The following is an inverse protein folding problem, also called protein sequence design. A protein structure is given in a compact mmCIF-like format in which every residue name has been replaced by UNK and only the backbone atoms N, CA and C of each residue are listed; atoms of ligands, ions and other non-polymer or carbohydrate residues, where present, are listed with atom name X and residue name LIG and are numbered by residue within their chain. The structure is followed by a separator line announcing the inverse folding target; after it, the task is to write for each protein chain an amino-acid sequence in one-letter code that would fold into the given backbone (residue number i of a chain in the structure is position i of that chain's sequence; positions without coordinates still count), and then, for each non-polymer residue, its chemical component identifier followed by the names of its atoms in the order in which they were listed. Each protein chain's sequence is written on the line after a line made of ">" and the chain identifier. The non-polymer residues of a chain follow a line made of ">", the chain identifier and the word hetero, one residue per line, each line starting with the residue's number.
data_IF_897358793085
#
_entry.id   IF_897358793085
#
_cell.length_a   1.000
_cell.length_b   1.000
_cell.length_c   1.000
_cell.angle_alpha   90.00
_cell.angle_beta   90.00
_cell.angle_gamma   90.00
#
_symmetry.space_group_name_H-M   'P 1'
#
loop_
_entity.id
_entity.type
_entity.pdbx_description
1 polymer ?
#
# COMPACT_ATOMS: atom_id res chain seq x y z
N UNK A 1 3.96 -35.21 9.30
CA UNK A 1 4.33 -34.97 7.78
C UNK A 1 4.70 -33.11 8.17
N UNK A 2 5.79 -32.42 8.21
CA UNK A 2 6.07 -31.26 8.28
C UNK A 2 6.40 -30.79 6.66
N UNK A 3 5.61 -29.66 6.48
CA UNK A 3 5.49 -28.90 5.00
C UNK A 3 7.06 -28.47 4.67
N UNK A 4 7.54 -27.91 5.70
CA UNK A 4 8.81 -26.91 5.58
C UNK A 4 10.48 -27.98 5.08
N UNK A 5 9.84 -29.79 5.54
CA UNK A 5 10.62 -30.80 4.85
C UNK A 5 10.98 -30.89 3.70
N UNK A 6 9.61 -30.86 2.42
CA UNK A 6 9.29 -31.08 1.22
C UNK A 6 10.39 -30.45 0.57
N UNK A 7 10.81 -31.15 -0.56
CA UNK A 7 11.63 -30.77 -1.79
C UNK A 7 10.96 -29.40 -2.24
N UNK A 8 11.66 -28.63 -2.84
CA UNK A 8 11.42 -27.01 -3.26
C UNK A 8 10.23 -27.24 -4.64
N UNK A 9 10.72 -28.76 -5.08
CA UNK A 9 10.00 -28.95 -6.48
C UNK A 9 8.42 -29.16 -5.93
N UNK A 10 8.33 -29.97 -4.70
CA UNK A 10 6.84 -30.19 -4.46
C UNK A 10 6.45 -28.50 -3.59
N UNK A 11 6.98 -28.26 -3.35
CA UNK A 11 6.46 -27.04 -2.70
C UNK A 11 6.35 -25.93 -3.45
N UNK A 12 7.11 -26.10 -4.91
CA UNK A 12 6.09 -25.24 -5.96
C UNK A 12 4.97 -25.51 -6.55
N UNK A 13 5.20 -27.09 -7.00
CA UNK A 13 3.96 -27.81 -7.37
C UNK A 13 2.80 -27.29 -6.13
N UNK A 14 3.04 -27.55 -4.80
CA UNK A 14 1.47 -27.08 -4.05
C UNK A 14 1.55 -25.23 -4.35
N UNK A 15 2.19 -24.72 -4.38
CA UNK A 15 2.28 -23.02 -4.39
C UNK A 15 0.91 -22.74 -5.99
N UNK A 16 1.28 -23.84 -6.97
CA UNK A 16 0.75 -23.30 -8.41
C UNK A 16 -0.96 -23.85 -7.89
N UNK A 17 -1.32 -24.42 -7.30
CA UNK A 17 -2.39 -24.30 -7.00
C UNK A 17 -3.25 -23.47 -5.96
N UNK A 18 -2.64 -22.95 -5.49
CA UNK A 18 -2.73 -21.57 -4.34
C UNK A 18 -3.12 -19.99 -4.98
N UNK A 19 -4.68 -19.80 -4.59
CA UNK A 19 -4.56 -18.41 -5.22
C UNK A 19 -3.50 -17.85 -3.85
N UNK A 20 -3.18 -16.42 -4.87
CA UNK A 20 -2.19 -15.33 -4.20
C UNK A 20 -2.55 -15.13 -2.53
N UNK A 21 -3.64 -15.29 -2.05
CA UNK A 21 -4.07 -15.06 -0.98
C UNK A 21 -3.24 -16.37 0.09
N UNK A 22 -3.67 -17.70 -0.52
CA UNK A 22 -2.97 -18.72 -0.21
C UNK A 22 -1.40 -18.78 0.45
N UNK A 23 -1.17 -18.35 -0.75
CA UNK A 23 0.84 -18.45 -1.07
C UNK A 23 1.25 -17.50 0.04
N UNK A 24 0.63 -16.30 -0.30
CA UNK A 24 1.01 -15.14 1.43
C UNK A 24 0.73 -15.62 2.86
N UNK A 25 -0.58 -16.02 2.53
CA UNK A 25 -0.28 -17.25 4.15
C UNK A 25 0.25 -18.09 4.36
N UNK A 26 0.71 -18.76 3.77
CA UNK A 26 1.82 -19.59 3.47
C UNK A 26 3.20 -19.21 4.11
N UNK A 27 3.70 -17.91 3.36
CA UNK A 27 4.92 -17.64 3.47
C UNK A 27 5.07 -17.04 5.17
N UNK A 28 4.18 -16.45 5.85
CA UNK A 28 3.61 -16.32 6.50
C UNK A 28 3.79 -17.34 8.16
N UNK A 29 3.45 -18.57 7.28
CA UNK A 29 3.69 -19.49 8.59
C UNK A 29 4.98 -19.91 9.16
N UNK A 30 6.23 -19.60 8.90
CA UNK A 30 7.29 -19.77 8.85
C UNK A 30 8.67 -19.29 7.36
N UNK A 31 9.74 -18.24 8.12
CA UNK A 31 11.01 -18.12 7.87
C UNK A 31 11.38 -18.78 6.51
N UNK A 32 11.39 -20.46 6.48
CA UNK A 32 12.03 -21.46 5.25
C UNK A 32 10.65 -21.37 4.24
N UNK A 33 9.64 -21.23 4.48
CA UNK A 33 8.47 -20.68 3.55
C UNK A 33 8.34 -19.71 3.16
N UNK A 34 8.76 -18.84 3.56
CA UNK A 34 9.18 -17.54 3.14
C UNK A 34 10.10 -17.18 2.26
N UNK A 35 11.36 -17.58 2.47
CA UNK A 35 12.26 -17.89 1.25
C UNK A 35 12.25 -18.53 0.37
N UNK A 36 11.29 -19.40 0.63
CA UNK A 36 10.85 -20.61 -0.46
C UNK A 36 10.02 -21.01 -0.82
N UNK A 37 9.31 -19.99 -1.02
CA UNK A 37 8.12 -19.65 -1.76
C UNK A 37 7.90 -19.02 -2.92
N UNK A 38 6.82 -19.72 -4.01
CA UNK A 38 6.55 -18.84 -4.61
C UNK A 38 6.62 -17.56 -4.77
N UNK A 39 6.91 -16.29 -5.57
CA UNK A 39 6.34 -15.32 -5.80
C UNK A 39 5.25 -14.91 -6.73
N UNK A 40 4.04 -14.44 -6.50
CA UNK A 40 3.09 -14.83 -7.74
C UNK A 40 2.74 -13.28 -7.75
N UNK A 41 3.54 -12.79 -8.96
CA UNK A 41 3.55 -11.34 -8.88
C UNK A 41 2.30 -11.20 -10.19
N UNK A 42 0.81 -11.27 -9.98
CA UNK A 42 0.04 -11.19 -11.41
C UNK A 42 -0.13 -9.33 -11.80
N UNK A 43 -0.17 -8.83 -10.45
CA UNK A 43 -0.47 -7.14 -10.90
C UNK A 43 0.57 -6.57 -9.31
N UNK A 44 1.36 -5.56 -10.68
CA UNK A 44 1.86 -4.43 -10.15
C UNK A 44 1.52 -3.06 -9.93
N UNK A 45 1.88 -2.52 -8.89
CA UNK A 45 1.13 -0.95 -8.72
C UNK A 45 2.51 -0.43 -8.62
N UNK A 46 2.20 0.99 -9.84
CA UNK A 46 3.52 1.69 -10.16
C UNK A 46 2.36 3.27 -9.75
N UNK A 47 3.36 4.20 -8.84
CA UNK A 47 3.05 5.44 -8.16
C UNK A 47 4.08 6.14 -9.56
N UNK A 48 4.50 7.34 -9.29
CA UNK A 48 4.97 8.03 -9.95
C UNK A 48 6.78 8.50 -8.85
N UNK A 49 6.40 7.25 -8.64
CA UNK A 49 8.04 7.19 -7.47
C UNK A 49 9.32 6.87 -8.59
N UNK A 50 10.14 7.53 -8.78
CA UNK A 50 11.75 6.82 -9.53
C UNK A 50 12.14 5.62 -8.83
N UNK A 51 11.26 5.34 -7.60
CA UNK A 51 12.16 4.12 -6.83
C UNK A 51 10.89 2.73 -7.01
N UNK A 52 9.76 3.20 -7.57
CA UNK A 52 8.52 2.16 -8.26
C UNK A 52 9.49 2.31 -9.39
N UNK A 53 9.67 2.85 -10.47
CA UNK A 53 10.27 2.88 -11.36
C UNK A 53 11.44 1.01 -11.91
N UNK A 54 12.15 1.92 -10.10
CA UNK A 54 13.74 1.01 -10.61
C UNK A 54 12.85 -0.57 -10.15
N UNK A 55 12.03 -0.59 -9.40
CA UNK A 55 11.58 -1.76 -8.82
C UNK A 55 10.48 -2.62 -9.76
N UNK A 56 9.70 -1.94 -10.87
CA UNK A 56 8.87 -2.12 -12.06
C UNK A 56 10.29 -2.98 -12.96
N UNK A 57 11.23 -1.98 -13.43
CA UNK A 57 12.31 -2.28 -14.08
C UNK A 57 13.06 -3.75 -13.66
N UNK A 58 13.62 -3.85 -12.48
CA UNK A 58 14.04 -5.10 -11.91
C UNK A 58 13.33 -6.37 -12.21
N UNK A 59 11.86 -6.44 -11.99
CA UNK A 59 10.50 -6.87 -12.15
C UNK A 59 11.01 -7.49 -14.03
N UNK A 60 10.39 -6.80 -14.71
CA UNK A 60 11.10 -6.77 -16.02
C UNK A 60 12.21 -7.34 -16.62
N UNK A 61 13.01 -6.96 -15.70
CA UNK A 61 14.39 -7.58 -16.26
C UNK A 61 14.65 -9.05 -15.41
N UNK A 62 13.65 -9.47 -14.57
CA UNK A 62 13.50 -11.01 -14.31
C UNK A 62 12.94 -12.10 -15.02
N UNK A 63 13.76 -13.21 -15.43
CA UNK A 63 12.99 -14.47 -16.35
C UNK A 63 11.70 -14.83 -15.96
N UNK A 64 11.60 -14.90 -14.62
CA UNK A 64 10.74 -15.79 -14.17
C UNK A 64 9.19 -14.54 -13.92
N UNK A 65 9.87 -13.56 -13.14
CA UNK A 65 8.97 -12.37 -12.82
C UNK A 65 8.39 -11.87 -13.71
N UNK A 66 8.39 -11.78 -14.77
CA UNK A 66 8.20 -10.75 -16.27
C UNK A 66 7.34 -11.99 -16.86
N UNK A 67 7.25 -12.50 -16.69
CA UNK A 67 6.01 -13.86 -17.44
C UNK A 67 4.98 -13.94 -16.57
N UNK A 68 4.90 -13.48 -15.34
CA UNK A 68 3.86 -13.62 -14.54
C UNK A 68 3.35 -12.14 -13.83
N UNK A 69 3.71 -11.30 -14.53
CA UNK A 69 2.69 -10.19 -14.27
C UNK A 69 1.85 -9.55 -15.51
N UNK A 70 0.60 -10.00 -14.88
CA UNK A 70 -0.59 -9.66 -16.27
C UNK A 70 -1.25 -8.18 -16.47
N UNK A 71 -0.79 -7.61 -14.77
CA UNK A 71 -1.40 -6.00 -14.71
C UNK A 71 -0.74 -5.41 -14.22
N UNK A 72 -0.37 -4.41 -14.53
CA UNK A 72 -0.04 -2.75 -13.87
C UNK A 72 -0.87 -1.71 -14.06
N UNK A 73 -0.75 -1.41 -12.80
CA UNK A 73 -1.75 -0.79 -11.94
C UNK A 73 -0.91 1.07 -11.88
N UNK A 74 -1.71 1.57 -12.53
CA UNK A 74 -0.70 3.16 -12.78
C UNK A 74 -1.95 3.79 -11.24
N UNK A 75 -0.95 4.43 -10.92
CA UNK A 75 -1.63 4.94 -9.51
C UNK A 75 -0.95 6.33 -9.83
N UNK A 76 -2.24 7.48 -10.71
CA UNK A 76 -1.71 8.99 -10.86
C UNK A 76 -2.10 9.85 -10.06
N UNK A 77 -2.28 9.29 -8.55
CA UNK A 77 -2.32 10.22 -7.38
C UNK A 77 -1.16 11.20 -7.88
N UNK A 78 -1.28 12.48 -7.45
CA UNK A 78 0.07 14.03 -7.37
C UNK A 78 -0.68 14.22 -5.81
N UNK A 79 1.13 14.38 -5.32
CA UNK A 79 1.02 14.90 -3.60
C UNK A 79 1.14 16.61 -4.45
N UNK A 80 0.34 17.15 -3.37
CA UNK A 80 0.40 18.68 -3.71
C UNK A 80 1.33 19.61 -2.62
N UNK A 81 2.39 20.10 -2.87
CA UNK A 81 3.46 20.25 -2.06
C UNK A 81 2.68 21.97 -1.77
N UNK A 82 1.45 22.91 -1.56
CA UNK A 82 0.35 22.86 -1.02
C UNK A 82 -0.73 23.34 -2.48
N UNK A 83 -2.10 22.73 -1.72
CA UNK A 83 -3.40 23.00 -2.97
C UNK A 83 -3.60 24.95 -2.99
N UNK A 84 -3.53 25.01 -3.84
CA UNK A 84 -3.97 26.43 -4.87
C UNK A 84 -5.37 25.75 -4.99
N UNK A 85 -6.16 24.44 -4.58
CA UNK A 85 -7.38 24.26 -4.66
C UNK A 85 -8.12 23.89 -3.45
N UNK A 86 -7.54 23.99 -2.13
CA UNK A 86 -7.64 24.26 -1.25
C UNK A 86 -8.61 25.31 -0.69
N UNK A 87 -8.22 26.52 -1.23
CA UNK A 87 -8.98 27.52 -1.20
C UNK A 87 -9.93 27.99 -1.92
N UNK A 88 -10.25 26.95 -2.54
CA UNK A 88 -11.39 26.75 -3.71
C UNK A 88 -12.72 25.39 -3.17
N UNK A 89 -12.07 24.72 -2.10
CA UNK A 89 -12.71 23.42 -1.88
C UNK A 89 -13.01 22.90 -0.54
N UNK A 90 -12.66 24.21 0.49
CA UNK A 90 -12.90 23.92 2.03
C UNK A 90 -14.21 24.22 1.55
N UNK A 91 -15.25 23.69 2.10
CA UNK A 91 -16.35 24.24 2.60
C UNK A 91 -16.21 24.03 4.34
N UNK A 92 -16.11 25.48 4.54
CA UNK A 92 -16.42 25.76 6.27
C UNK A 92 -15.94 24.71 7.29
N UNK A 93 -14.29 24.27 6.99
CA UNK A 93 -14.20 23.80 7.73
C UNK A 93 -13.72 25.37 9.26
N UNK A 94 -13.99 25.24 10.30
CA UNK A 94 -13.90 25.83 11.07
C UNK A 94 -12.87 25.67 11.91
N UNK A 95 -11.60 26.70 11.30
CA UNK A 95 -10.73 26.77 11.63
C UNK A 95 -9.68 26.78 13.45
N UNK A 96 -10.86 26.75 14.00
CA UNK A 96 -10.62 26.50 15.06
C UNK A 96 -10.71 25.44 16.23
N UNK A 97 -10.86 23.95 15.16
CA UNK A 97 -10.28 22.53 15.41
C UNK A 97 -9.21 22.52 15.44
N UNK A 98 -8.85 22.91 14.46
CA UNK A 98 -6.95 22.50 14.03
C UNK A 98 -6.15 23.06 14.57
N UNK A 99 -5.28 21.54 15.44
CA UNK A 99 -4.52 22.06 16.67
C UNK A 99 -3.13 22.82 15.86
N UNK A 100 -2.86 23.50 15.94
CA UNK A 100 -2.27 24.74 15.52
C UNK A 100 -0.47 24.34 16.39
N UNK A 101 -0.29 23.44 16.75
CA UNK A 101 0.80 22.77 17.86
C UNK A 101 1.40 21.74 17.29
N UNK A 102 0.76 20.81 16.37
CA UNK A 102 1.31 19.56 15.67
C UNK A 102 2.27 19.46 14.90
N UNK A 103 3.05 20.60 14.47
CA UNK A 103 4.08 20.65 13.74
C UNK A 103 3.89 20.50 11.97
N UNK A 104 2.16 20.49 11.58
CA UNK A 104 1.92 20.39 10.52
C UNK A 104 1.45 21.58 10.12
N UNK A 105 0.89 21.17 8.34
CA UNK A 105 -0.05 22.61 8.00
C UNK A 105 -1.49 21.87 8.15
N UNK A 106 -2.36 22.88 8.56
CA UNK A 106 -3.73 22.69 8.80
C UNK A 106 -4.80 22.18 7.74
N UNK A 107 -4.28 22.73 6.27
CA UNK A 107 -4.55 21.90 5.19
C UNK A 107 -4.30 20.20 5.05
N UNK A 108 -3.22 20.14 5.91
CA UNK A 108 -3.01 18.57 5.84
C UNK A 108 -3.39 17.76 6.89
N UNK A 109 -3.83 18.59 8.08
CA UNK A 109 -4.38 17.55 8.89
C UNK A 109 -6.29 17.65 8.60
N UNK A 110 -6.40 18.74 7.81
CA UNK A 110 -8.03 18.33 7.00
C UNK A 110 -7.89 17.28 5.66
N UNK A 111 -6.83 17.30 5.06
CA UNK A 111 -7.17 15.91 4.10
C UNK A 111 -7.19 14.68 4.80
N UNK A 112 -6.43 14.44 5.94
CA UNK A 112 -6.05 12.99 6.20
C UNK A 112 -7.16 12.93 7.16
N UNK A 113 -8.56 13.78 7.58
CA UNK A 113 -9.21 13.39 8.83
C UNK A 113 -10.42 13.06 7.72
N UNK A 114 -10.24 13.65 6.11
CA UNK A 114 -11.25 13.23 5.38
C UNK A 114 -11.02 12.28 4.66
N UNK A 115 -9.93 11.61 4.75
CA UNK A 115 -9.57 10.42 4.18
C UNK A 115 -9.93 9.20 4.71
N UNK A 116 -9.81 9.21 6.26
CA UNK A 116 -9.91 8.68 6.94
C UNK A 116 -11.41 8.54 7.49
N UNK A 117 -12.15 9.49 7.28
CA UNK A 117 -13.89 9.39 7.62
C UNK A 117 -14.05 8.77 5.96
N UNK A 118 -13.80 9.13 4.86
CA UNK A 118 -13.85 8.25 3.11
C UNK A 118 -13.49 7.05 3.71
N UNK A 119 -12.36 6.31 4.29
CA UNK A 119 -12.46 5.24 4.35
C UNK A 119 -12.78 4.31 5.20
N UNK A 120 -13.91 4.78 6.37
CA UNK A 120 -14.83 4.27 7.10
C UNK A 120 -16.54 4.13 6.09
N UNK A 121 -16.58 5.32 5.62
CA UNK A 121 -17.74 5.34 4.68
C UNK A 121 -18.12 4.18 3.28
N UNK A 122 -16.18 4.03 2.43
CA UNK A 122 -16.49 2.97 1.74
C UNK A 122 -16.66 1.60 2.43
N UNK A 123 -16.48 1.22 3.52
CA UNK A 123 -17.28 -0.11 4.13
C UNK A 123 -18.56 -0.57 4.13
N UNK A 124 -18.81 -0.81 2.45
CA UNK A 124 -19.90 -1.68 2.29
C UNK A 124 -20.25 -2.84 3.78
N UNK A 125 -21.04 -3.14 3.99
CA UNK A 125 -21.42 -3.57 5.31
C UNK A 125 -21.92 -4.93 4.49
N UNK A 126 -21.00 -5.84 5.23
CA UNK A 126 -20.64 -7.46 4.51
C UNK A 126 -20.16 -7.97 3.49
N UNK A 127 -19.00 -6.61 2.68
CA UNK A 127 -18.46 -6.99 1.62
C UNK A 127 -16.68 -6.60 2.09
N UNK A 128 -15.83 -7.34 2.47
CA UNK A 128 -14.54 -7.55 2.97
C UNK A 128 -13.76 -7.13 1.73
N UNK A 129 -13.54 -6.18 1.09
CA UNK A 129 -12.69 -6.17 -0.13
C UNK A 129 -10.85 -6.00 0.54
N UNK A 130 -9.90 -6.31 -0.40
CA UNK A 130 -8.95 -6.45 0.20
C UNK A 130 -7.90 -4.91 0.77
N UNK A 131 -8.48 -4.31 0.18
CA UNK A 131 -8.03 -2.94 0.74
C UNK A 131 -8.81 -2.39 1.98
N UNK A 132 -9.95 -2.95 2.32
CA UNK A 132 -10.34 -3.11 3.86
C UNK A 132 -9.97 -3.69 5.00
N UNK A 133 -8.86 -4.40 4.52
CA UNK A 133 -8.53 -5.55 5.44
C UNK A 133 -7.23 -4.87 6.02
N UNK A 134 -6.95 -4.46 7.03
CA UNK A 134 -5.93 -3.59 8.17
C UNK A 134 -4.98 -2.83 7.60
N UNK A 135 -4.65 -2.98 6.53
CA UNK A 135 -3.28 -2.25 6.10
C UNK A 135 -3.55 -0.72 6.24
N UNK A 136 -4.87 0.17 6.06
CA UNK A 136 -5.05 1.37 5.99
C UNK A 136 -5.11 1.84 7.66
N UNK A 137 -5.46 1.03 8.43
CA UNK A 137 -5.94 1.29 10.28
C UNK A 137 -4.14 0.80 10.73
N UNK A 138 -3.52 0.26 10.43
CA UNK A 138 -2.14 -0.13 11.06
C UNK A 138 -1.05 1.00 10.56
N UNK A 139 -1.20 1.81 9.31
CA UNK A 139 -0.39 2.89 8.87
C UNK A 139 -0.64 4.08 9.67
N UNK A 140 -1.96 4.44 10.11
CA UNK A 140 -2.40 5.87 10.49
C UNK A 140 -2.25 5.76 12.11
N UNK A 141 -1.55 4.89 12.56
CA UNK A 141 -0.80 4.77 14.45
C UNK A 141 0.19 5.72 14.72
N UNK A 142 0.51 6.24 13.25
CA UNK A 142 1.74 7.02 12.95
C UNK A 142 1.79 8.83 13.73
N UNK A 143 2.03 8.74 14.83
CA UNK A 143 2.34 10.70 14.93
C UNK A 143 1.94 11.63 13.72
N UNK A 144 0.84 12.49 13.89
CA UNK A 144 1.12 13.22 12.17
C UNK A 144 2.01 13.92 11.87
N UNK A 145 2.93 14.36 12.72
CA UNK A 145 4.09 14.92 12.40
C UNK A 145 5.02 14.32 11.36
N UNK A 146 5.06 12.53 11.99
CA UNK A 146 5.99 11.48 11.37
C UNK A 146 5.41 11.05 9.65
N UNK A 147 3.74 11.67 9.91
CA UNK A 147 3.10 11.26 8.34
C UNK A 147 3.58 13.00 7.29
N UNK A 148 3.51 13.51 8.08
CA UNK A 148 4.56 15.23 7.55
C UNK A 148 5.11 15.27 6.76
N UNK A 149 6.34 14.49 8.38
CA UNK A 149 7.61 14.90 7.40
C UNK A 149 7.87 13.42 6.32
N UNK A 150 6.84 12.41 6.06
CA UNK A 150 6.95 11.51 5.22
C UNK A 150 6.28 12.41 3.83
N UNK A 151 5.34 12.80 3.86
CA UNK A 151 5.00 13.39 2.83
C UNK A 151 5.52 14.32 2.26
N UNK A 152 6.46 14.93 2.70
CA UNK A 152 7.22 16.28 2.27
C UNK A 152 8.63 14.93 1.81
N UNK A 153 9.23 14.47 1.98
CA UNK A 153 9.83 13.40 1.44
C UNK A 153 9.66 12.55 0.38
N UNK A 154 8.25 12.75 -0.10
CA UNK A 154 7.63 11.90 -1.09
C UNK A 154 7.44 13.01 -1.99
N UNK A 155 7.02 14.32 -1.44
CA UNK A 155 6.97 15.54 -2.73
C UNK A 155 8.78 15.79 -3.13
N UNK A 156 9.64 15.47 -2.71
CA UNK A 156 11.24 15.72 -3.10
C UNK A 156 11.86 14.69 -4.62
N UNK A 157 10.86 13.49 -4.23
CA UNK A 157 10.81 12.38 -5.19
C UNK A 157 10.89 12.86 -6.15
#
# INVERSE_FOLDING_TARGET
>A
MRISSLPINLLVCICSYLVNRGIKSLRLTCEHLARNGLVCLNRVFLTASPYNIRVLRAIADHEGFRRDVTEIIWDDARLVDAPKLYRDLVWEFDDAEIDPDGGCPNWFVAVCKENLESVDERKIAGIDRPDHVAGGKQDIAQPLEVCWQLYQNLLQQ
#
